data_IF_762301842391
#
_entry.id   IF_762301842391
#
_cell.length_a   1.000
_cell.length_b   1.000
_cell.length_c   1.000
_cell.angle_alpha   90.00
_cell.angle_beta   90.00
_cell.angle_gamma   90.00
#
_symmetry.space_group_name_H-M   'P 1'
#
loop_
_entity.id
_entity.type
_entity.pdbx_description
1 polymer ?
#
# COMPACT_ATOMS: atom_id res chain seq x y z
N UNK A 1 -24.94 24.34 -4.04
CA UNK A 1 -25.41 22.40 -4.13
C UNK A 1 -24.19 21.52 -4.26
N UNK A 2 -24.19 21.10 -3.04
CA UNK A 2 -23.06 19.83 -3.49
C UNK A 2 -23.88 18.57 -4.06
N UNK A 3 -23.83 17.89 -5.38
CA UNK A 3 -24.13 16.82 -6.09
C UNK A 3 -23.35 16.14 -4.80
N UNK A 4 -24.86 14.95 -4.27
CA UNK A 4 -24.17 14.01 -3.69
C UNK A 4 -24.23 12.70 -4.53
N UNK A 5 -23.35 12.04 -5.03
CA UNK A 5 -23.50 10.81 -6.00
C UNK A 5 -23.64 9.95 -4.99
N UNK A 6 -25.14 9.21 -5.54
CA UNK A 6 -25.89 7.98 -4.57
C UNK A 6 -24.71 6.79 -5.62
N UNK A 7 -24.09 5.79 -5.25
CA UNK A 7 -23.72 4.55 -5.62
C UNK A 7 -24.51 3.50 -5.60
N UNK A 8 -25.43 3.10 -6.37
CA UNK A 8 -26.16 1.72 -6.30
C UNK A 8 -25.44 0.89 -6.54
N UNK A 9 -25.78 -0.52 -5.69
CA UNK A 9 -25.70 -1.67 -5.20
C UNK A 9 -25.56 -2.90 -6.44
N UNK A 10 -23.97 -2.85 -7.09
CA UNK A 10 -24.35 -3.52 -8.10
C UNK A 10 -22.89 -4.01 -8.04
N UNK A 11 -22.47 -5.70 -7.81
CA UNK A 11 -20.88 -5.88 -8.04
C UNK A 11 -20.17 -5.14 -7.75
N UNK A 12 -19.80 -4.48 -6.79
CA UNK A 12 -19.42 -3.16 -7.06
C UNK A 12 -17.48 -2.62 -6.94
N UNK A 13 -17.23 -2.76 -7.83
CA UNK A 13 -15.94 -1.68 -8.24
C UNK A 13 -15.69 -0.81 -7.48
N UNK A 14 -15.30 -0.79 -6.31
CA UNK A 14 -15.30 0.50 -5.64
C UNK A 14 -13.96 0.96 -5.46
N UNK A 15 -13.18 1.70 -6.39
CA UNK A 15 -11.78 2.50 -6.10
C UNK A 15 -12.33 3.32 -4.89
N UNK A 16 -10.94 2.90 -3.99
CA UNK A 16 -10.54 3.58 -2.69
C UNK A 16 -9.27 4.15 -2.75
N UNK A 17 -9.41 5.61 -2.98
CA UNK A 17 -7.67 6.14 -3.11
C UNK A 17 -7.53 6.31 -1.51
N UNK A 18 -6.51 5.54 -1.25
CA UNK A 18 -5.54 5.34 -0.04
C UNK A 18 -4.31 6.31 0.55
N UNK A 19 -3.80 6.94 -0.48
CA UNK A 19 -2.38 7.61 -0.57
C UNK A 19 -2.37 8.42 -1.43
N UNK A 20 -2.26 9.77 -1.53
CA UNK A 20 -1.40 10.51 -2.35
C UNK A 20 0.44 11.02 -1.75
N UNK A 21 1.47 10.74 -3.06
CA UNK A 21 2.66 11.16 -3.02
C UNK A 21 2.98 12.48 -2.53
N UNK A 22 3.56 12.99 -1.67
CA UNK A 22 4.07 14.73 -2.50
C UNK A 22 5.00 14.26 -3.49
N UNK A 23 5.81 13.35 -3.64
CA UNK A 23 6.33 13.25 -5.12
C UNK A 23 5.73 13.32 -6.66
N UNK A 24 5.72 13.73 -7.49
CA UNK A 24 5.11 13.61 -8.47
C UNK A 24 3.92 14.34 -8.78
N UNK A 25 3.04 14.80 -7.31
CA UNK A 25 1.48 14.97 -7.28
C UNK A 25 0.78 14.10 -7.41
N UNK A 26 1.07 12.88 -8.16
CA UNK A 26 0.32 11.22 -8.92
C UNK A 26 0.00 10.69 -7.22
N UNK A 27 -1.74 10.74 -8.12
CA UNK A 27 -2.08 9.48 -6.76
C UNK A 27 -2.47 8.69 -7.12
N UNK A 28 -2.11 7.20 -5.34
CA UNK A 28 -2.74 6.19 -5.98
C UNK A 28 -3.68 5.62 -5.45
N UNK A 29 -4.52 5.16 -6.70
CA UNK A 29 -5.93 4.55 -6.38
C UNK A 29 -5.12 2.84 -6.12
N UNK A 30 -6.35 2.60 -5.06
CA UNK A 30 -6.26 0.91 -4.65
C UNK A 30 -7.59 0.47 -5.81
N UNK A 31 -7.67 -0.28 -6.26
CA UNK A 31 -8.91 -0.91 -7.11
C UNK A 31 -8.95 -2.17 -6.47
N UNK A 32 -10.42 -2.51 -5.62
CA UNK A 32 -10.52 -3.90 -5.65
C UNK A 32 -11.55 -5.03 -6.88
N UNK A 33 -11.32 -5.94 -7.21
CA UNK A 33 -11.59 -6.61 -8.47
C UNK A 33 -12.05 -8.33 -7.36
N UNK A 34 -13.32 -8.21 -8.08
CA UNK A 34 -13.98 -9.64 -7.49
C UNK A 34 -13.51 -10.53 -8.57
N UNK A 35 -12.33 -11.38 -8.19
CA UNK A 35 -12.04 -12.90 -8.97
C UNK A 35 -12.62 -13.45 -8.24
N UNK A 36 -13.39 -14.50 -8.38
CA UNK A 36 -13.94 -16.00 -7.70
C UNK A 36 -12.79 -16.38 -6.48
N UNK A 37 -13.15 -15.68 -5.44
CA UNK A 37 -12.21 -16.44 -4.21
C UNK A 37 -11.35 -15.98 -3.73
N UNK A 38 -10.87 -15.27 -4.35
CA UNK A 38 -9.75 -13.98 -3.94
C UNK A 38 -9.46 -12.73 -4.60
N UNK A 39 -9.89 -11.21 -3.29
CA UNK A 39 -9.96 -10.14 -3.38
C UNK A 39 -8.46 -9.75 -3.37
N UNK A 40 -7.94 -10.00 -4.92
CA UNK A 40 -6.69 -8.94 -5.38
C UNK A 40 -7.19 -7.63 -5.37
N UNK A 41 -6.00 -6.58 -4.74
CA UNK A 41 -6.25 -5.24 -4.92
C UNK A 41 -5.46 -4.73 -6.02
N UNK A 42 -5.88 -4.34 -6.93
CA UNK A 42 -4.91 -3.99 -7.77
C UNK A 42 -4.09 -2.01 -7.53
N UNK A 43 -2.83 -1.95 -7.78
CA UNK A 43 -2.63 -0.33 -7.61
C UNK A 43 -2.42 0.42 -8.64
N UNK A 44 -2.66 1.57 -8.79
CA UNK A 44 -2.92 1.93 -9.94
C UNK A 44 -2.40 3.59 -10.17
N UNK A 45 -1.83 4.33 -10.35
CA UNK A 45 -1.09 5.88 -10.53
C UNK A 45 -1.98 6.51 -11.25
N UNK A 46 -2.12 7.97 -11.15
CA UNK A 46 -3.21 9.03 -11.67
C UNK A 46 -2.26 9.96 -11.39
N UNK A 47 -1.92 10.77 -12.23
CA UNK A 47 -1.76 12.13 -12.39
C UNK A 47 -2.31 13.68 -12.02
N UNK A 48 -1.70 14.07 -11.03
CA UNK A 48 -2.91 15.32 -10.83
C UNK A 48 -3.72 15.56 -11.80
N UNK A 49 -4.27 15.59 -12.70
CA UNK A 49 -5.00 15.64 -13.82
C UNK A 49 -5.85 14.54 -14.28
N UNK A 50 -5.94 13.49 -13.00
CA UNK A 50 -6.28 12.45 -12.99
C UNK A 50 -6.24 11.68 -14.21
N UNK A 51 -5.39 11.65 -15.05
CA UNK A 51 -4.91 10.68 -15.97
C UNK A 51 -3.98 9.43 -15.67
N UNK A 52 -5.03 8.54 -16.10
CA UNK A 52 -4.09 7.32 -15.73
C UNK A 52 -2.57 6.94 -16.66
N UNK A 53 -1.63 6.67 -15.58
CA UNK A 53 -0.85 7.08 -15.40
C UNK A 53 0.50 5.49 -15.72
N UNK A 54 -0.12 4.55 -14.62
CA UNK A 54 0.89 3.24 -14.56
C UNK A 54 -0.43 2.54 -13.64
N UNK A 55 0.00 1.00 -13.85
CA UNK A 55 -0.13 -0.11 -12.70
C UNK A 55 1.09 -0.63 -12.55
N UNK A 56 1.02 -0.99 -10.83
CA UNK A 56 1.73 -1.60 -10.30
C UNK A 56 1.62 -3.16 -10.36
N UNK A 57 2.38 -3.56 -11.42
CA UNK A 57 2.03 -5.09 -11.56
C UNK A 57 2.38 -6.19 -10.73
N UNK A 58 2.92 -6.46 -9.79
CA UNK A 58 2.98 -6.83 -8.43
C UNK A 58 2.66 -6.36 -7.11
N UNK A 59 0.97 -5.89 -7.62
CA UNK A 59 0.61 -5.40 -6.59
C UNK A 59 -1.03 -5.77 -6.20
N UNK A 60 -1.48 -6.80 -6.87
CA UNK A 60 -2.50 -7.79 -6.54
C UNK A 60 -2.27 -8.49 -5.23
N UNK A 61 -2.77 -8.05 -4.07
CA UNK A 61 -2.41 -8.75 -2.83
C UNK A 61 -3.96 -8.74 -2.05
N UNK A 62 -3.83 -9.78 -1.39
CA UNK A 62 -4.89 -10.10 -0.41
C UNK A 62 -4.93 -9.16 0.61
N UNK A 63 -5.81 -8.48 1.25
CA UNK A 63 -5.80 -7.50 2.17
C UNK A 63 -4.88 -6.56 1.97
N UNK A 64 -4.83 -5.76 1.03
CA UNK A 64 -3.76 -4.54 0.57
C UNK A 64 -3.73 -3.35 1.63
N UNK A 65 -2.63 -2.62 1.66
CA UNK A 65 -2.78 -1.73 2.54
C UNK A 65 -1.56 -0.95 1.56
N UNK A 66 -1.68 0.65 1.70
CA UNK A 66 -0.47 1.21 1.09
C UNK A 66 -0.69 2.69 1.58
N UNK A 67 0.55 2.69 1.28
CA UNK A 67 1.43 4.19 2.51
C UNK A 67 2.36 4.92 1.22
N UNK A 68 2.47 6.14 1.54
CA UNK A 68 3.71 6.85 0.77
C UNK A 68 5.24 6.97 2.45
N UNK A 69 5.97 6.71 2.00
CA UNK A 69 7.10 7.05 2.67
C UNK A 69 8.43 7.65 2.26
N UNK A 70 8.93 9.09 2.45
CA UNK A 70 9.98 9.37 2.23
C UNK A 70 10.09 9.63 0.46
N UNK A 71 8.65 9.84 -0.28
CA UNK A 71 8.25 9.84 -1.42
C UNK A 71 7.86 8.43 -2.50
N UNK A 72 8.11 7.98 -1.57
CA UNK A 72 8.39 5.88 -2.17
C UNK A 72 6.69 5.40 -1.84
N UNK A 73 6.16 4.62 -2.24
CA UNK A 73 4.94 3.86 -2.45
C UNK A 73 4.96 2.67 -1.99
N UNK A 74 4.38 2.27 -0.65
CA UNK A 74 4.67 1.37 0.46
C UNK A 74 3.54 0.41 -0.17
N UNK A 75 3.22 -0.91 -0.60
CA UNK A 75 2.46 -1.51 -0.79
C UNK A 75 2.50 -2.67 -0.04
N UNK A 76 1.71 -2.80 1.17
CA UNK A 76 2.12 -4.29 2.08
C UNK A 76 0.15 -5.21 1.74
N UNK A 77 0.44 -6.52 1.84
CA UNK A 77 -0.69 -7.49 1.66
C UNK A 77 0.17 -9.01 1.64
N UNK A 78 -0.98 -9.72 1.85
CA UNK A 78 -0.11 -11.28 1.95
C UNK A 78 0.59 -10.71 3.43
N UNK A 79 1.82 -11.96 3.36
CA UNK A 79 2.67 -11.84 3.72
C UNK A 79 4.10 -10.96 3.27
N UNK A 80 3.63 -10.00 2.52
CA UNK A 80 5.38 -9.12 1.71
C UNK A 80 4.80 -7.64 1.59
N UNK A 81 5.86 -6.78 1.77
CA UNK A 81 6.14 -5.49 1.99
C UNK A 81 6.80 -5.35 0.53
N UNK A 82 6.13 -3.84 -0.56
CA UNK A 82 6.91 -3.62 -1.26
C UNK A 82 7.02 -2.42 -1.72
N UNK A 83 8.18 -1.93 -2.40
CA UNK A 83 8.50 -0.52 -2.13
C UNK A 83 8.56 0.19 -3.91
N UNK A 84 7.91 0.96 -4.43
CA UNK A 84 8.21 1.56 -5.58
C UNK A 84 8.70 2.72 -5.48
N UNK A 85 9.37 3.39 -6.25
CA UNK A 85 9.72 4.64 -6.86
C UNK A 85 9.36 5.15 -7.65
N UNK A 86 8.50 6.63 -7.11
CA UNK A 86 8.04 7.43 -8.30
C UNK A 86 9.30 8.21 -9.21
N UNK A 87 10.04 8.37 -8.85
CA UNK A 87 10.84 9.02 -9.23
C UNK A 87 11.75 8.49 -10.18
N UNK A 88 12.07 7.26 -10.31
CA UNK A 88 12.33 6.05 -11.32
C UNK A 88 10.97 5.42 -11.85
N UNK A 89 9.87 6.13 -12.60
CA UNK A 89 8.66 5.51 -13.54
C UNK A 89 8.63 4.59 -12.58
N UNK A 90 7.80 5.05 -11.35
CA UNK A 90 7.03 3.64 -10.50
C UNK A 90 8.07 1.95 -10.34
N UNK A 91 9.14 2.19 -10.82
CA UNK A 91 10.17 0.84 -10.63
C UNK A 91 9.66 0.42 -9.07
N UNK A 92 9.53 -0.97 -8.87
CA UNK A 92 9.88 -2.03 -7.83
C UNK A 92 11.16 -1.76 -7.43
N UNK A 93 11.53 -1.16 -6.16
CA UNK A 93 13.00 -1.16 -5.67
C UNK A 93 13.24 -1.82 -4.70
N UNK A 94 12.38 -2.62 -3.85
CA UNK A 94 12.31 -3.50 -2.97
C UNK A 94 11.50 -4.10 -2.48
N UNK A 95 11.59 -5.26 -2.11
CA UNK A 95 10.32 -6.57 -1.77
C UNK A 95 11.17 -7.20 -0.93
N UNK A 96 10.23 -7.29 0.68
CA UNK A 96 10.23 -7.98 1.62
C UNK A 96 9.06 -9.22 1.75
N UNK A 97 9.89 -10.47 1.98
CA UNK A 97 8.84 -11.43 2.11
C UNK A 97 8.73 -11.26 3.78
N UNK A 98 7.83 -12.23 4.44
CA UNK A 98 7.89 -12.30 5.66
C UNK A 98 7.26 -14.03 6.18
N UNK A 99 7.80 -14.43 6.86
CA UNK A 99 7.77 -16.16 7.23
C UNK A 99 6.50 -16.44 7.87
N UNK A 100 6.18 -15.81 9.23
CA UNK A 100 5.16 -15.82 9.71
C UNK A 100 4.13 -14.52 10.10
N UNK A 101 4.06 -13.84 9.04
CA UNK A 101 2.91 -12.73 8.67
C UNK A 101 1.71 -13.10 8.08
N UNK A 102 0.44 -13.10 8.45
CA UNK A 102 -0.38 -13.41 7.80
C UNK A 102 -1.11 -12.37 6.79
N UNK A 103 -0.97 -11.24 7.75
CA UNK A 103 -2.11 -9.77 7.27
C UNK A 103 -1.23 -8.27 7.86
N UNK A 104 -1.35 -7.67 7.03
CA UNK A 104 -0.90 -6.52 7.71
C UNK A 104 -2.75 -5.64 8.25
N UNK A 105 -2.50 -5.11 9.20
CA UNK A 105 -3.50 -4.32 9.63
C UNK A 105 -3.40 -3.15 9.53
N UNK A 106 -2.07 -2.23 9.32
CA UNK A 106 -2.29 -1.50 9.27
C UNK A 106 -0.83 -0.95 8.98
N UNK A 107 -0.18 0.17 7.57
CA UNK A 107 0.68 0.68 7.91
C UNK A 107 0.75 2.24 7.91
N UNK A 108 1.78 2.62 8.51
CA UNK A 108 2.15 4.33 8.69
C UNK A 108 3.47 4.77 8.53
N UNK A 109 3.24 5.98 7.85
CA UNK A 109 5.45 6.10 7.72
C UNK A 109 5.14 7.32 8.48
N UNK A 110 6.67 7.87 8.98
CA UNK A 110 7.35 9.08 9.46
C UNK A 110 8.61 9.21 9.17
N UNK A 111 8.29 9.86 7.79
CA UNK A 111 9.47 10.58 7.26
C UNK A 111 9.89 9.25 6.20
N UNK A 112 10.90 8.24 6.75
CA UNK A 112 11.53 7.17 5.95
C UNK A 112 11.45 5.61 6.54
N UNK A 113 10.93 5.96 7.95
CA UNK A 113 10.25 5.03 8.66
C UNK A 113 9.06 4.64 8.53
N UNK A 114 8.81 3.21 8.39
CA UNK A 114 7.67 2.60 7.94
C UNK A 114 7.39 2.00 9.32
N UNK A 115 6.12 1.99 9.95
CA UNK A 115 5.68 1.13 11.17
C UNK A 115 4.64 -0.16 10.21
N UNK A 116 4.98 -0.64 10.52
CA UNK A 116 3.76 -2.02 10.09
C UNK A 116 3.14 -2.79 11.04
N UNK A 117 1.85 -2.47 11.54
CA UNK A 117 1.26 -3.47 12.06
C UNK A 117 0.86 -4.38 11.36
N UNK A 118 0.80 -5.69 12.12
CA UNK A 118 0.54 -7.09 11.73
C UNK A 118 -0.74 -7.77 13.12
N UNK A 119 -1.29 -8.33 12.44
CA UNK A 119 -1.97 -9.51 13.31
C UNK A 119 -1.54 -11.10 13.06
N UNK A 120 -1.16 -11.54 14.62
CA UNK A 120 -0.63 -12.60 14.56
C UNK A 120 -1.35 -13.78 14.04
N UNK A 121 -1.33 -14.90 14.11
CA UNK A 121 -2.02 -16.59 14.02
C UNK A 121 -2.66 -16.60 15.57
N UNK A 122 -2.14 -15.68 16.39
CA UNK A 122 -2.80 -15.55 17.86
C UNK A 122 -3.76 -14.14 18.03
N UNK A 123 -3.74 -13.53 17.23
CA UNK A 123 -4.55 -12.46 17.44
C UNK A 123 -4.18 -11.58 18.02
N UNK A 124 -2.51 -11.35 18.35
CA UNK A 124 -1.64 -10.74 18.86
C UNK A 124 -1.42 -9.41 17.82
N UNK A 125 -1.54 -8.31 18.05
CA UNK A 125 -0.98 -7.53 17.12
C UNK A 125 0.59 -6.99 17.20
N UNK A 126 1.45 -7.22 16.55
CA UNK A 126 2.95 -6.80 16.64
C UNK A 126 2.95 -5.95 15.54
N UNK A 127 3.77 -4.81 16.33
CA UNK A 127 4.29 -3.54 15.15
C UNK A 127 5.71 -3.62 14.88
N UNK A 128 5.90 -3.89 13.69
CA UNK A 128 7.30 -3.85 12.74
C UNK A 128 7.89 -2.31 12.02
N UNK A 129 9.19 -1.76 12.74
CA UNK A 129 9.81 -0.53 12.53
C UNK A 129 10.78 -0.78 10.93
N UNK A 130 10.56 -0.30 10.25
CA UNK A 130 11.33 -0.24 9.10
C UNK A 130 12.04 0.50 8.32
N UNK A 131 12.98 0.98 7.67
CA UNK A 131 13.64 1.89 6.98
C UNK A 131 13.37 1.43 5.70
N UNK A 132 12.57 2.39 5.19
CA UNK A 132 12.56 2.63 3.31
C UNK A 132 13.48 3.41 2.77
N UNK A 133 13.88 2.51 1.70
CA UNK A 133 13.41 1.91 1.00
C UNK A 133 14.01 0.14 1.41
N UNK A 134 15.14 0.64 2.22
CA UNK A 134 15.68 -1.36 2.50
C UNK A 134 15.02 -2.33 2.98
N UNK A 135 13.92 -1.82 3.73
CA UNK A 135 13.19 -2.62 4.55
C UNK A 135 13.49 -3.00 5.29
N UNK A 136 14.58 -2.56 5.83
CA UNK A 136 15.57 -3.42 7.07
C UNK A 136 15.13 -2.46 8.51
N UNK A 137 15.16 -3.61 9.70
CA UNK A 137 14.39 -3.34 11.21
C UNK A 137 15.72 -2.10 11.59
N UNK A 138 14.44 -0.99 11.47
CA UNK A 138 15.19 -0.07 12.73
C UNK A 138 15.68 -0.61 14.35
N UNK A 139 17.18 -1.08 14.30
CA UNK A 139 17.46 -1.35 15.86
C UNK A 139 17.02 -0.53 16.69
N UNK A 140 16.23 -0.95 17.85
CA UNK A 140 16.67 0.24 19.11
C UNK A 140 17.41 0.55 19.44
N UNK A 141 18.39 1.81 19.08
CA UNK A 141 19.32 2.20 19.29
C UNK A 141 18.80 2.82 20.79
N UNK A 142 19.62 2.45 21.69
CA UNK A 142 19.66 3.06 23.30
C UNK A 142 18.47 4.15 23.21
N UNK A 143 17.83 4.43 24.04
CA UNK A 143 16.98 5.52 24.11
C UNK A 143 18.43 6.84 25.15
#
# INVERSE_FOLDING_TARGET
>A
MRQMLQFFASDGWTPRVEARAPVGQDTLVMWSWPLKGTHGLGVQVYGPDGRFKARLQDSVLPSARVVVCGGRYVVGGGNTLRVWDARQDYRLISRKTFAALGQFAQLRCDGVVLRASEVTATGQTQTLRLMVPALTAVRAKDR
#
